data_IF_346304014108
#
_entry.id   IF_346304014108
#
_cell.length_a   1.000
_cell.length_b   1.000
_cell.length_c   1.000
_cell.angle_alpha   90.00
_cell.angle_beta   90.00
_cell.angle_gamma   90.00
#
_symmetry.space_group_name_H-M   'P 1'
#
loop_
_entity.id
_entity.type
_entity.pdbx_description
1 polymer ?
#
# COMPACT_ATOMS: atom_id res chain seq x y z
N UNK A 1 20.27 -28.29 11.46
CA UNK A 1 19.44 -28.46 10.34
C UNK A 1 18.05 -27.34 10.86
N UNK A 2 18.06 -26.31 10.40
CA UNK A 2 16.58 -25.36 11.20
C UNK A 2 16.02 -25.64 9.94
N UNK A 3 14.62 -26.11 10.48
CA UNK A 3 13.62 -26.31 9.62
C UNK A 3 12.84 -25.22 9.02
N UNK A 4 12.76 -24.80 7.73
CA UNK A 4 11.94 -23.06 7.72
C UNK A 4 11.06 -23.55 7.72
N UNK A 5 10.14 -22.04 8.52
CA UNK A 5 8.75 -22.18 8.92
C UNK A 5 7.65 -22.55 8.06
N UNK A 6 6.84 -22.81 8.82
CA UNK A 6 5.79 -23.90 7.92
C UNK A 6 5.08 -22.63 7.08
N UNK A 7 5.14 -21.34 6.95
CA UNK A 7 4.41 -20.35 6.07
C UNK A 7 5.12 -20.31 4.66
N UNK A 8 6.39 -20.28 4.74
CA UNK A 8 7.84 -20.44 3.44
C UNK A 8 7.34 -21.53 2.72
N UNK A 9 6.39 -22.73 3.47
CA UNK A 9 6.31 -23.95 2.72
C UNK A 9 5.00 -23.82 1.70
N UNK A 10 4.18 -23.43 2.47
CA UNK A 10 2.45 -23.04 1.96
C UNK A 10 2.85 -22.11 0.70
N UNK A 11 3.81 -21.12 0.73
CA UNK A 11 3.66 -19.90 -0.24
C UNK A 11 4.80 -21.02 -1.64
N UNK A 12 5.76 -21.60 -1.60
CA UNK A 12 6.64 -22.25 -2.74
C UNK A 12 5.80 -23.35 -3.40
N UNK A 13 4.62 -24.22 -2.66
CA UNK A 13 3.67 -25.09 -3.09
C UNK A 13 2.60 -24.51 -3.96
N UNK A 14 2.20 -23.30 -3.70
CA UNK A 14 1.22 -22.91 -4.44
C UNK A 14 2.02 -22.38 -6.21
N UNK A 15 3.21 -21.83 -5.73
CA UNK A 15 3.89 -21.80 -7.34
C UNK A 15 4.18 -23.03 -8.18
N UNK A 16 4.24 -23.93 -7.65
CA UNK A 16 5.00 -25.47 -7.95
C UNK A 16 3.63 -26.31 -8.73
N UNK A 17 2.35 -25.73 -8.70
CA UNK A 17 1.16 -26.68 -9.48
C UNK A 17 0.54 -25.73 -10.31
N UNK A 18 0.97 -26.05 -11.81
CA UNK A 18 0.17 -25.39 -12.69
C UNK A 18 -0.93 -25.67 -12.78
N UNK A 19 -1.96 -26.15 -11.51
CA UNK A 19 -3.38 -26.45 -11.43
C UNK A 19 -4.15 -25.63 -11.08
N UNK A 20 -3.92 -24.18 -10.35
CA UNK A 20 -4.18 -23.18 -9.50
C UNK A 20 -4.35 -22.32 -10.20
N UNK A 21 -4.35 -21.82 -11.64
CA UNK A 21 -5.36 -20.68 -11.97
C UNK A 21 -6.68 -20.09 -11.76
N UNK A 22 -7.18 -20.55 -10.05
CA UNK A 22 -8.15 -20.17 -9.38
C UNK A 22 -8.05 -20.15 -8.26
N UNK A 23 -6.59 -19.54 -7.53
CA UNK A 23 -6.84 -18.92 -6.46
C UNK A 23 -6.87 -17.67 -6.56
N UNK A 24 -8.15 -17.51 -6.53
CA UNK A 24 -8.66 -15.71 -6.84
C UNK A 24 -7.70 -14.74 -6.29
N UNK A 25 -7.47 -13.60 -7.03
CA UNK A 25 -6.96 -12.69 -6.35
C UNK A 25 -6.76 -12.37 -4.68
N UNK A 26 -8.25 -12.91 -4.39
CA UNK A 26 -8.29 -12.68 -3.03
C UNK A 26 -7.88 -13.02 -2.18
N UNK A 27 -7.43 -14.74 -2.47
CA UNK A 27 -6.25 -15.40 -1.34
C UNK A 27 -5.37 -14.84 -1.49
N UNK A 28 -4.68 -14.49 -2.37
CA UNK A 28 -3.32 -13.85 -2.22
C UNK A 28 -3.21 -12.89 -1.57
N UNK A 29 -4.27 -12.11 -1.74
CA UNK A 29 -4.76 -10.63 -0.71
C UNK A 29 -4.85 -11.07 0.75
N UNK A 30 -5.23 -11.69 1.22
CA UNK A 30 -5.41 -12.60 2.76
C UNK A 30 -4.19 -13.25 3.15
N UNK A 31 -3.96 -14.07 1.88
CA UNK A 31 -2.18 -14.70 2.23
C UNK A 31 -0.85 -13.70 2.95
N UNK A 32 -1.07 -12.42 2.05
CA UNK A 32 -0.21 -11.26 2.34
C UNK A 32 -0.55 -10.65 3.31
N UNK A 33 -2.08 -10.48 3.89
CA UNK A 33 -2.58 -9.72 5.16
C UNK A 33 -1.91 -10.51 5.88
N UNK A 34 -2.09 -11.70 5.93
CA UNK A 34 -1.51 -12.50 7.27
C UNK A 34 0.19 -12.68 7.19
N UNK A 35 0.62 -12.56 6.34
CA UNK A 35 2.33 -12.80 6.68
C UNK A 35 2.91 -11.21 6.92
N UNK A 36 2.26 -10.14 6.30
CA UNK A 36 2.56 -8.67 6.44
C UNK A 36 1.10 -8.07 7.12
N UNK A 37 1.42 -8.26 8.48
CA UNK A 37 -0.26 -7.56 8.85
C UNK A 37 0.44 -6.49 9.36
N UNK A 38 -0.99 -5.05 9.81
CA UNK A 38 -0.70 -4.06 10.30
C UNK A 38 -0.51 -4.14 11.75
N UNK A 39 0.24 -3.86 12.41
CA UNK A 39 0.71 -3.78 13.86
C UNK A 39 -0.28 -2.96 14.30
N UNK A 40 -0.73 -3.91 15.59
CA UNK A 40 -2.30 -4.03 16.03
C UNK A 40 -2.20 -1.97 16.37
N UNK A 41 -1.36 -1.32 17.31
CA UNK A 41 -1.03 -0.32 17.54
C UNK A 41 -1.39 0.87 16.38
N UNK A 42 -1.59 0.59 15.27
CA UNK A 42 -2.01 1.23 13.62
C UNK A 42 -3.07 1.13 13.28
N UNK A 43 -3.79 -0.06 13.79
CA UNK A 43 -5.15 -0.28 13.37
C UNK A 43 -6.20 0.27 14.03
N UNK A 44 -6.09 0.72 14.96
CA UNK A 44 -6.60 1.58 15.65
C UNK A 44 -6.69 3.22 15.08
N UNK A 45 -5.50 3.52 14.90
CA UNK A 45 -5.18 4.88 14.26
C UNK A 45 -5.71 4.58 12.84
N UNK A 46 -5.78 4.06 12.01
CA UNK A 46 -6.27 3.51 10.76
C UNK A 46 -8.02 3.28 11.02
N UNK A 47 -8.19 2.77 11.71
CA UNK A 47 -10.34 3.11 12.00
C UNK A 47 -10.44 4.55 12.61
N UNK A 48 -9.86 4.92 12.93
CA UNK A 48 -9.89 7.22 13.43
C UNK A 48 -9.33 7.71 12.34
N UNK A 49 -9.06 7.33 11.27
CA UNK A 49 -8.67 8.21 10.20
C UNK A 49 -10.13 7.48 8.78
N UNK A 50 -9.88 6.28 9.30
CA UNK A 50 -11.38 6.37 8.02
C UNK A 50 -12.70 6.27 8.41
N UNK A 51 -12.86 6.78 9.85
CA UNK A 51 -13.93 7.46 10.38
C UNK A 51 -14.06 9.17 10.36
N UNK A 52 -12.79 9.74 10.33
CA UNK A 52 -13.02 10.91 9.78
C UNK A 52 -12.82 11.41 8.39
N UNK A 53 -12.39 10.66 7.22
CA UNK A 53 -12.83 10.35 5.90
C UNK A 53 -13.97 10.49 5.61
N UNK A 54 -15.34 9.03 6.29
CA UNK A 54 -16.54 8.88 6.28
C UNK A 54 -17.27 10.05 6.97
N UNK A 55 -17.17 10.74 7.72
CA UNK A 55 -17.65 11.53 8.49
C UNK A 55 -17.28 13.25 7.24
N UNK A 56 -16.21 13.25 6.44
CA UNK A 56 -16.16 14.27 5.31
C UNK A 56 -17.13 14.31 4.21
N UNK A 57 -16.92 12.11 3.79
CA UNK A 57 -18.14 12.03 2.72
C UNK A 57 -19.30 12.30 2.81
N UNK A 58 -19.98 11.75 3.82
CA UNK A 58 -21.44 11.97 4.90
C UNK A 58 -21.50 13.13 5.09
N UNK A 59 -20.48 14.17 4.83
CA UNK A 59 -21.43 16.02 4.97
C UNK A 59 -21.49 15.60 6.78
N UNK A 60 -20.95 14.91 7.67
CA UNK A 60 -21.08 15.08 9.07
C UNK A 60 -19.74 16.53 9.81
N UNK A 61 -19.03 16.40 9.05
CA UNK A 61 -17.67 17.31 9.08
C UNK A 61 -17.43 18.30 7.75
N UNK A 62 -17.23 19.40 8.03
CA UNK A 62 -17.03 20.58 7.45
C UNK A 62 -15.24 20.36 6.69
N UNK A 63 -14.60 19.78 7.20
CA UNK A 63 -13.26 19.64 6.61
C UNK A 63 -12.95 19.05 4.86
N UNK A 64 -12.34 19.73 4.60
CA UNK A 64 -11.76 19.49 2.87
C UNK A 64 -11.17 18.04 3.22
N UNK A 65 -11.70 16.95 2.39
CA UNK A 65 -10.32 15.85 1.39
C UNK A 65 -9.52 16.39 0.63
N UNK A 66 -7.90 16.09 0.94
CA UNK A 66 -6.81 16.32 -0.38
C UNK A 66 -6.84 15.05 -0.63
N UNK A 67 -6.32 14.48 -1.95
CA UNK A 67 -5.76 13.49 -1.94
C UNK A 67 -4.67 13.89 -2.96
N UNK A 68 -3.48 13.42 -2.65
CA UNK A 68 -2.32 14.29 -2.78
C UNK A 68 -1.03 13.64 -2.95
N UNK A 69 -0.13 13.11 -4.01
CA UNK A 69 0.92 12.61 -4.26
C UNK A 69 1.72 12.60 -5.37
N UNK A 70 2.93 11.73 -5.64
CA UNK A 70 3.80 11.91 -6.73
C UNK A 70 3.00 10.89 -7.88
N UNK A 71 3.58 11.38 -9.39
CA UNK A 71 2.88 11.01 -10.24
C UNK A 71 3.07 9.15 -10.68
N UNK A 72 3.91 8.68 -9.87
CA UNK A 72 4.19 7.04 -9.79
C UNK A 72 4.95 6.84 -8.40
N UNK A 73 4.55 5.46 -7.92
CA UNK A 73 5.43 5.08 -6.84
C UNK A 73 5.72 3.94 -7.51
N UNK A 74 7.39 4.60 -7.31
CA UNK A 74 8.47 3.53 -8.46
C UNK A 74 9.67 3.01 -7.83
N UNK A 75 9.57 4.15 -6.12
CA UNK A 75 10.99 3.76 -5.07
C UNK A 75 10.79 4.47 -3.70
N UNK A 76 10.09 3.16 -2.93
CA UNK A 76 9.53 3.47 -1.81
C UNK A 76 10.35 4.55 -0.94
N UNK A 77 11.79 4.53 -0.78
CA UNK A 77 11.81 5.66 0.34
C UNK A 77 11.73 7.05 -0.68
N UNK A 78 11.33 7.47 -1.60
CA UNK A 78 11.32 8.66 -2.14
C UNK A 78 9.83 8.50 -1.82
N UNK A 79 9.07 7.38 -1.74
CA UNK A 79 7.60 8.20 -1.72
C UNK A 79 7.43 8.10 0.39
N UNK A 80 8.05 7.85 0.75
CA UNK A 80 8.15 7.87 1.94
C UNK A 80 8.52 8.76 2.56
N UNK A 81 9.82 9.62 2.36
CA UNK A 81 10.38 11.02 1.83
C UNK A 81 9.24 12.00 1.98
N UNK A 82 8.72 11.49 1.17
CA UNK A 82 7.19 12.94 0.11
C UNK A 82 6.33 12.79 1.17
N UNK A 83 5.71 11.31 1.79
CA UNK A 83 4.80 10.86 3.12
C UNK A 83 4.99 11.92 3.53
N UNK A 84 6.25 11.50 4.82
CA UNK A 84 6.82 12.57 5.91
C UNK A 84 6.75 14.08 5.62
N UNK A 85 7.20 14.45 4.49
CA UNK A 85 6.87 15.39 4.41
C UNK A 85 5.58 16.66 4.35
N UNK A 86 4.31 15.83 3.50
CA UNK A 86 2.92 15.92 3.88
C UNK A 86 2.37 15.69 5.08
N UNK A 87 3.40 15.08 5.93
CA UNK A 87 2.99 14.82 7.50
C UNK A 87 3.36 15.89 8.11
N UNK A 88 4.36 17.12 7.94
CA UNK A 88 4.66 17.97 8.76
C UNK A 88 3.66 18.99 8.24
N UNK A 89 3.18 19.02 6.66
CA UNK A 89 1.89 19.59 6.42
C UNK A 89 0.55 19.77 6.98
N UNK A 90 0.62 18.35 7.76
CA UNK A 90 -0.62 18.28 7.78
C UNK A 90 -0.83 18.80 9.31
N UNK A 91 -0.07 18.27 9.94
CA UNK A 91 -0.03 19.42 11.55
C UNK A 91 -0.20 21.00 11.59
N UNK A 92 -0.33 21.86 10.23
CA UNK A 92 -0.51 23.08 10.12
C UNK A 92 -2.17 23.48 9.40
N UNK A 93 -2.67 22.45 9.24
CA UNK A 93 -3.35 22.24 8.18
C UNK A 93 -5.11 21.27 8.57
N UNK A 94 -4.65 20.11 9.60
CA UNK A 94 -5.41 19.20 10.02
C UNK A 94 -6.35 19.68 11.24
N UNK A 95 -7.06 20.78 11.02
CA UNK A 95 -8.11 21.46 11.84
C UNK A 95 -9.18 21.76 10.36
N UNK A 96 -8.74 22.01 9.07
CA UNK A 96 -9.67 22.22 8.04
C UNK A 96 -9.13 21.51 6.77
N UNK A 97 -8.50 20.80 6.85
CA UNK A 97 -8.50 19.74 6.00
C UNK A 97 -8.18 18.26 6.43
N UNK A 98 -8.26 17.19 5.49
CA UNK A 98 -8.06 15.67 5.83
C UNK A 98 -6.81 15.66 4.84
N UNK A 99 -5.89 15.36 4.92
CA UNK A 99 -4.82 15.00 4.04
C UNK A 99 -4.40 13.59 3.41
N UNK A 100 -4.55 13.15 2.45
CA UNK A 100 -4.19 11.93 1.97
C UNK A 100 -3.54 11.16 1.15
N UNK A 101 -2.39 11.03 1.31
CA UNK A 101 -0.72 10.42 0.79
C UNK A 101 -1.58 9.61 -0.16
N UNK A 102 -0.90 9.86 -1.40
CA UNK A 102 -1.70 9.24 -2.81
C UNK A 102 -0.55 8.82 -3.08
N UNK A 103 -0.50 6.98 -2.97
CA UNK A 103 0.44 6.26 -3.11
C UNK A 103 0.63 5.76 -4.48
N UNK A 104 0.74 5.90 -5.70
CA UNK A 104 0.24 4.94 -7.01
C UNK A 104 1.12 4.50 -7.83
N UNK A 105 0.97 2.94 -6.96
CA UNK A 105 1.33 1.76 -7.14
C UNK A 105 0.83 0.85 -8.81
N UNK A 106 -0.15 1.31 -9.15
CA UNK A 106 -0.56 0.48 -10.69
C UNK A 106 -0.69 1.57 -11.79
N UNK A 107 0.33 2.03 -12.60
CA UNK A 107 -0.11 2.53 -13.69
C UNK A 107 -0.34 2.28 -14.86
N UNK A 108 -1.32 2.58 -15.10
CA UNK A 108 -1.66 2.19 -16.46
C UNK A 108 -1.46 3.01 -17.54
N UNK A 109 -0.83 2.38 -18.70
CA UNK A 109 -0.19 2.92 -19.91
C UNK A 109 -0.99 2.77 -21.15
N UNK A 110 -1.46 3.83 -21.78
CA UNK A 110 -2.55 3.50 -23.04
C UNK A 110 -1.59 2.61 -24.24
N UNK A 111 -0.38 3.03 -24.20
CA UNK A 111 0.52 2.49 -24.92
C UNK A 111 0.67 1.10 -24.79
N UNK A 112 0.74 0.77 -23.42
CA UNK A 112 1.11 -1.10 -22.97
C UNK A 112 2.59 -1.05 -23.29
N UNK A 113 3.66 0.47 -23.11
CA UNK A 113 5.08 0.03 -23.10
C UNK A 113 5.48 1.06 -21.81
N UNK A 114 6.34 0.94 -21.45
CA UNK A 114 6.88 1.56 -20.31
C UNK A 114 6.74 0.96 -18.47
N UNK A 115 7.47 1.77 -17.74
CA UNK A 115 6.76 0.87 -16.19
C UNK A 115 5.49 1.42 -15.67
N UNK A 116 5.01 0.25 -15.27
CA UNK A 116 3.70 0.03 -15.04
C UNK A 116 3.34 0.33 -13.60
N UNK A 117 4.11 0.36 -12.54
CA UNK A 117 4.32 0.85 -11.02
C UNK A 117 5.07 -0.38 -10.49
N UNK A 118 5.14 -0.13 -9.26
CA UNK A 118 5.64 -0.72 -8.12
C UNK A 118 5.04 -2.27 -8.00
N UNK A 119 3.48 -2.28 -8.31
CA UNK A 119 3.24 -3.74 -7.85
C UNK A 119 3.39 -4.67 -8.88
N UNK A 120 3.58 -3.97 -10.53
CA UNK A 120 4.14 -4.88 -11.26
C UNK A 120 5.31 -5.59 -11.72
N UNK A 121 6.28 -4.16 -11.37
CA UNK A 121 7.83 -4.60 -11.32
C UNK A 121 8.18 -3.67 -10.30
N UNK A 122 8.52 -4.13 -9.07
CA UNK A 122 8.77 -3.54 -7.78
C UNK A 122 10.52 -3.70 -8.16
N UNK A 123 11.44 -3.85 -8.93
CA UNK A 123 12.53 -3.82 -9.20
C UNK A 123 12.49 -3.51 -10.98
N UNK A 124 12.59 -2.42 -11.70
CA UNK A 124 13.24 -1.45 -12.63
C UNK A 124 13.94 -2.80 -13.06
N UNK A 125 14.93 -3.17 -12.85
CA UNK A 125 16.00 -4.16 -13.48
C UNK A 125 15.56 -5.18 -14.32
N UNK A 126 14.80 -5.84 -12.86
CA UNK A 126 14.14 -7.15 -13.24
C UNK A 126 12.64 -7.17 -14.11
N UNK A 127 12.75 -8.73 -14.87
CA UNK A 127 11.58 -8.89 -15.25
C UNK A 127 10.13 -8.36 -13.72
N UNK A 128 9.13 -8.31 -14.92
CA UNK A 128 8.22 -8.11 -14.26
C UNK A 128 7.55 -9.22 -13.09
N UNK A 129 7.25 -8.56 -11.75
CA UNK A 129 6.86 -10.21 -10.66
C UNK A 129 6.02 -9.67 -9.81
N UNK A 130 4.28 -9.49 -10.04
CA UNK A 130 3.94 -9.12 -9.48
C UNK A 130 3.51 -9.62 -8.15
N UNK A 131 3.22 -10.90 -7.67
CA UNK A 131 3.69 -11.28 -6.26
C UNK A 131 4.87 -10.44 -5.79
N UNK A 132 5.59 -10.28 -5.73
CA UNK A 132 6.89 -9.48 -5.38
C UNK A 132 6.26 -7.88 -5.54
N UNK A 133 5.70 -7.52 -6.35
CA UNK A 133 5.01 -5.87 -6.46
C UNK A 133 4.00 -6.18 -5.43
N UNK A 134 3.00 -6.72 -5.37
CA UNK A 134 2.02 -6.83 -4.29
C UNK A 134 2.62 -6.91 -2.56
N UNK A 135 3.27 -7.50 -2.55
CA UNK A 135 4.35 -7.47 -1.40
C UNK A 135 4.95 -5.95 -0.99
N UNK A 136 5.64 -5.33 -1.99
CA UNK A 136 6.52 -4.36 -1.84
C UNK A 136 5.33 -3.12 -1.74
N UNK A 137 4.53 -3.04 -2.26
CA UNK A 137 3.17 -2.44 -2.35
C UNK A 137 2.71 -2.50 -0.59
N UNK A 138 2.20 -3.95 -0.28
CA UNK A 138 1.75 -3.59 1.18
C UNK A 138 2.96 -3.37 1.94
N UNK A 139 3.98 -3.65 2.20
CA UNK A 139 5.18 -3.19 2.78
C UNK A 139 5.36 -1.67 2.53
N UNK A 140 5.42 -0.67 1.29
CA UNK A 140 5.59 0.29 1.20
C UNK A 140 4.19 0.98 2.13
N UNK A 141 3.20 0.49 2.30
CA UNK A 141 1.89 1.50 3.09
C UNK A 141 1.69 1.21 4.62
N UNK A 142 2.55 0.08 5.02
CA UNK A 142 2.78 -0.09 6.31
C UNK A 142 3.49 0.90 6.56
N UNK A 143 4.50 0.81 5.86
CA UNK A 143 5.90 2.12 6.11
C UNK A 143 5.63 3.34 6.39
N UNK A 144 4.56 4.08 5.37
CA UNK A 144 3.88 5.63 5.07
C UNK A 144 2.90 5.29 6.84
N UNK A 145 2.24 4.32 6.90
CA UNK A 145 1.02 4.99 8.22
C UNK A 145 2.47 4.58 9.21
N UNK A 146 2.96 4.13 9.63
CA UNK A 146 3.86 3.86 11.11
C UNK A 146 4.88 4.85 10.65
N UNK A 147 5.48 5.88 9.69
CA UNK A 147 6.41 6.64 10.52
C UNK A 147 5.67 8.06 10.02
N UNK A 148 4.34 8.27 9.93
CA UNK A 148 3.65 9.37 9.32
C UNK A 148 2.04 9.55 10.09
N UNK A 149 1.42 8.33 10.57
CA UNK A 149 0.30 8.09 11.24
C UNK A 149 -1.03 8.62 9.89
N UNK A 150 -0.31 9.05 8.74
CA UNK A 150 -1.39 9.36 7.71
C UNK A 150 -1.62 7.99 6.80
N UNK A 151 -2.64 7.77 6.42
CA UNK A 151 -3.26 6.27 5.82
C UNK A 151 -3.23 7.26 4.43
N UNK A 152 -3.21 6.08 3.47
CA UNK A 152 -3.00 6.70 1.91
C UNK A 152 -3.71 5.80 1.06
N UNK A 153 -4.09 6.89 -0.02
CA UNK A 153 -4.89 5.68 -1.12
C UNK A 153 -3.89 5.90 -1.99
N UNK A 154 -4.23 4.49 -3.22
CA UNK A 154 -3.68 4.00 -4.53
C UNK A 154 -4.77 4.03 -5.75
#
# INVERSE_FOLDING_TARGET
MIKPPLKKRRFFTIYKTTKFIKITTYKIVIIIKEEYPLPPSLVKLKEERDSQIRQVITGESNKFLVIIGPCSADNEDSVCDYVNRLAKVNEKVKDKLILIPRIYTNKPRTTGEGYKGIVHQPDPEKKPDFLAGLIAMRKMHIRAIEETGLTAAD
#
